data_IF_376104670150
#
_entry.id   IF_376104670150
#
_cell.length_a   1.000
_cell.length_b   1.000
_cell.length_c   1.000
_cell.angle_alpha   90.00
_cell.angle_beta   90.00
_cell.angle_gamma   90.00
#
_symmetry.space_group_name_H-M   'P 1'
#
loop_
_entity.id
_entity.type
_entity.pdbx_description
1 polymer ?
#
# COMPACT_ATOMS: atom_id res chain seq x y z
N UNK A 1 10.02 -16.76 -10.98
CA UNK A 1 11.14 -17.47 -11.25
C UNK A 1 10.39 -18.22 -12.86
N UNK A 2 8.84 -18.41 -13.36
CA UNK A 2 8.60 -18.99 -14.52
C UNK A 2 8.58 -17.81 -15.52
N UNK A 3 8.13 -16.97 -15.51
CA UNK A 3 7.77 -16.13 -16.24
C UNK A 3 8.97 -15.22 -17.48
N UNK A 4 9.86 -14.45 -15.91
CA UNK A 4 10.96 -13.68 -16.02
C UNK A 4 11.98 -14.33 -17.40
N UNK A 5 12.23 -15.99 -17.28
CA UNK A 5 12.86 -16.69 -18.59
C UNK A 5 12.47 -16.49 -19.68
N UNK A 6 11.11 -16.21 -19.88
CA UNK A 6 10.45 -16.63 -21.20
C UNK A 6 9.97 -14.70 -21.48
N UNK A 7 10.81 -13.76 -20.78
CA UNK A 7 10.60 -12.52 -21.11
C UNK A 7 9.17 -11.95 -20.89
N UNK A 8 8.58 -12.50 -19.57
CA UNK A 8 6.71 -12.15 -19.20
C UNK A 8 6.98 -11.93 -17.53
N UNK A 9 5.87 -10.87 -17.39
CA UNK A 9 5.81 -10.57 -15.70
C UNK A 9 4.23 -10.73 -15.81
N UNK A 10 3.59 -10.77 -15.13
CA UNK A 10 2.87 -10.10 -14.34
C UNK A 10 2.30 -8.57 -13.63
N UNK A 11 1.08 -7.71 -14.04
CA UNK A 11 0.89 -6.60 -14.18
C UNK A 11 1.38 -6.08 -12.46
N UNK A 12 1.23 -6.56 -11.48
CA UNK A 12 0.99 -6.32 -10.11
C UNK A 12 1.74 -7.59 -9.48
N UNK A 13 2.90 -7.29 -8.41
CA UNK A 13 4.02 -7.90 -7.97
C UNK A 13 4.12 -7.75 -6.85
N UNK A 14 3.56 -7.91 -5.34
CA UNK A 14 3.48 -7.61 -4.34
C UNK A 14 4.95 -8.32 -3.54
N UNK A 15 5.98 -7.20 -2.91
CA UNK A 15 7.22 -6.67 -2.63
C UNK A 15 7.43 -7.89 -1.87
N UNK A 16 7.27 -8.83 -1.43
CA UNK A 16 7.57 -10.17 -0.87
C UNK A 16 7.77 -11.48 -1.54
N UNK A 17 8.25 -11.96 -1.24
CA UNK A 17 8.59 -13.66 -1.98
C UNK A 17 8.00 -14.82 -1.54
N UNK A 18 7.20 -14.49 -0.61
CA UNK A 18 6.08 -15.71 0.12
C UNK A 18 4.64 -15.38 0.12
N UNK A 19 4.07 -15.28 -0.94
CA UNK A 19 2.50 -14.93 -0.92
C UNK A 19 2.03 -15.91 -1.80
N UNK A 20 0.75 -16.21 -1.80
CA UNK A 20 0.28 -17.15 -2.64
C UNK A 20 -0.80 -16.48 -3.60
N UNK A 21 -0.55 -17.07 -4.60
CA UNK A 21 -1.69 -16.28 -5.78
C UNK A 21 -3.05 -16.37 -5.02
N UNK A 22 -3.33 -17.22 -4.78
CA UNK A 22 -4.84 -17.54 -3.70
C UNK A 22 -5.36 -16.60 -2.76
N UNK A 23 -3.98 -16.37 -2.00
CA UNK A 23 -4.17 -15.12 -1.31
C UNK A 23 -4.25 -13.87 -1.27
N UNK A 24 -3.42 -13.35 -2.74
CA UNK A 24 -3.54 -11.96 -3.38
C UNK A 24 -4.94 -12.07 -3.65
N UNK A 25 -5.62 -12.71 -4.30
CA UNK A 25 -7.11 -12.76 -4.77
C UNK A 25 -7.78 -12.86 -3.93
N UNK A 26 -7.55 -13.31 -2.86
CA UNK A 26 -9.17 -13.57 -2.34
C UNK A 26 -9.03 -12.17 -0.53
N UNK A 27 -8.00 -12.15 -0.87
CA UNK A 27 -7.24 -10.89 0.17
C UNK A 27 -7.32 -9.75 -0.08
N UNK A 28 -5.99 -9.45 -0.77
CA UNK A 28 -5.95 -8.55 -1.37
C UNK A 28 -4.44 -8.16 -1.67
N UNK A 29 -4.32 -7.88 -2.83
CA UNK A 29 -2.95 -7.65 -3.68
C UNK A 29 -2.45 -6.20 -4.40
N UNK A 30 -1.76 -5.48 -3.37
CA UNK A 30 -1.23 -4.23 -3.83
C UNK A 30 0.44 -4.05 -4.33
N UNK A 31 0.90 -3.12 -5.17
CA UNK A 31 2.19 -2.75 -5.69
C UNK A 31 2.02 -1.59 -5.97
N UNK A 32 3.23 -0.81 -5.94
CA UNK A 32 3.28 0.58 -6.64
C UNK A 32 3.33 0.66 -8.60
N UNK A 33 3.05 -0.26 -8.92
CA UNK A 33 2.69 -0.16 -10.63
C UNK A 33 0.82 -0.34 -9.72
N UNK A 34 0.32 -0.43 -8.90
CA UNK A 34 -1.28 -0.74 -8.47
C UNK A 34 -2.16 1.06 -9.25
N UNK A 35 -1.08 1.71 -9.39
CA UNK A 35 -1.79 3.23 -9.34
C UNK A 35 -2.35 2.82 -11.28
N UNK A 36 -1.64 2.34 -12.18
CA UNK A 36 -1.50 1.83 -13.33
C UNK A 36 -2.33 1.24 -13.59
N UNK A 37 -2.55 -0.38 -12.85
CA UNK A 37 -2.91 -1.62 -13.16
C UNK A 37 -4.36 -1.44 -11.73
N UNK A 38 -4.73 -1.17 -10.99
CA UNK A 38 -5.07 -1.68 -9.95
C UNK A 38 -4.86 -2.53 -8.98
N UNK A 39 -5.56 -3.17 -8.36
CA UNK A 39 -5.23 -4.38 -7.02
C UNK A 39 -5.21 -5.54 -8.14
N UNK A 40 -4.49 -6.51 -7.69
CA UNK A 40 -4.13 -7.67 -7.90
C UNK A 40 -5.22 -8.57 -8.64
N UNK A 41 -6.69 -8.79 -8.27
CA UNK A 41 -7.50 -9.12 -8.86
C UNK A 41 -7.79 -8.68 -10.63
N UNK A 42 -7.54 -7.37 -9.95
CA UNK A 42 -8.44 -6.37 -11.36
C UNK A 42 -7.50 -7.31 -12.82
N UNK A 43 -6.14 -7.86 -12.81
CA UNK A 43 -5.34 -8.32 -13.21
C UNK A 43 -5.82 -9.76 -13.43
N UNK A 44 -7.01 -10.44 -12.88
CA UNK A 44 -6.82 -11.98 -12.77
C UNK A 44 -8.30 -12.21 -14.41
N UNK A 45 -8.05 -12.82 -14.81
CA UNK A 45 -9.24 -13.20 -15.95
C UNK A 45 -9.95 -14.41 -15.26
N UNK A 46 -10.21 -15.27 -14.96
CA UNK A 46 -10.62 -16.34 -14.06
C UNK A 46 -9.96 -17.05 -12.98
N UNK A 47 -10.97 -17.91 -12.29
CA UNK A 47 -10.68 -18.97 -11.85
C UNK A 47 -10.95 -19.97 -11.47
N UNK A 48 -10.51 -20.84 -11.25
CA UNK A 48 -10.90 -22.32 -10.63
C UNK A 48 -11.44 -22.56 -9.45
N UNK A 49 -12.82 -22.62 -9.08
CA UNK A 49 -12.87 -22.86 -7.36
C UNK A 49 -13.60 -24.29 -6.70
N UNK A 50 -13.01 -24.75 -5.88
CA UNK A 50 -13.46 -26.00 -5.27
C UNK A 50 -14.65 -25.40 -4.40
N UNK A 51 -15.75 -25.63 -4.43
CA UNK A 51 -16.96 -25.24 -3.27
C UNK A 51 -17.21 -26.23 -1.94
N UNK A 52 -17.75 -25.84 -1.47
CA UNK A 52 -18.17 -26.24 0.15
C UNK A 52 -18.23 -27.91 -0.33
N UNK A 53 -19.40 -28.38 -0.73
CA UNK A 53 -19.91 -29.62 -1.18
C UNK A 53 -18.78 -30.56 -2.40
N UNK A 54 -17.84 -29.84 -2.75
CA UNK A 54 -16.56 -30.78 -3.54
C UNK A 54 -16.56 -30.56 -5.10
N UNK A 55 -17.79 -29.56 -5.45
CA UNK A 55 -17.28 -29.48 -7.16
C UNK A 55 -16.83 -28.13 -7.53
N UNK A 56 -16.08 -28.86 -8.76
CA UNK A 56 -15.17 -27.81 -8.77
C UNK A 56 -15.81 -27.15 -10.07
N UNK A 57 -16.04 -25.24 -10.18
CA UNK A 57 -16.08 -24.89 -10.91
C UNK A 57 -15.19 -23.09 -11.35
N UNK A 58 -15.52 -23.11 -12.65
CA UNK A 58 -14.94 -22.12 -13.49
C UNK A 58 -15.79 -20.52 -13.07
N UNK A 59 -14.91 -19.37 -13.02
CA UNK A 59 -15.68 -18.29 -12.77
C UNK A 59 -14.71 -17.74 -13.49
N UNK A 60 -15.25 -16.17 -14.99
CA UNK A 60 -14.78 -15.31 -15.54
C UNK A 60 -15.78 -14.26 -15.10
N UNK A 61 -15.58 -12.86 -16.09
CA UNK A 61 -16.06 -11.83 -16.36
C UNK A 61 -17.76 -12.75 -17.36
N UNK A 62 -17.26 -13.80 -17.79
CA UNK A 62 -18.33 -14.34 -18.64
C UNK A 62 -19.49 -15.73 -17.95
N UNK A 63 -18.80 -16.17 -17.61
CA UNK A 63 -19.11 -17.64 -16.63
C UNK A 63 -19.12 -17.30 -15.34
N UNK A 64 -20.52 -17.85 -14.59
CA UNK A 64 -20.17 -17.79 -13.07
C UNK A 64 -20.08 -16.49 -12.68
N UNK A 65 -20.12 -15.23 -13.24
CA UNK A 65 -20.02 -13.83 -13.47
C UNK A 65 -20.34 -13.50 -11.60
N UNK A 66 -21.03 -13.72 -11.09
CA UNK A 66 -21.27 -13.48 -9.59
C UNK A 66 -20.30 -14.25 -8.75
N UNK A 67 -20.16 -15.66 -9.21
CA UNK A 67 -18.64 -15.67 -8.26
C UNK A 67 -17.51 -15.33 -8.59
N UNK A 68 -17.27 -14.90 -9.31
CA UNK A 68 -16.15 -14.06 -10.25
C UNK A 68 -15.73 -12.88 -9.79
N UNK A 69 -16.93 -11.96 -9.93
CA UNK A 69 -16.99 -10.98 -8.64
C UNK A 69 -17.42 -11.17 -7.00
N UNK A 70 -17.33 -12.14 -6.48
CA UNK A 70 -17.45 -12.29 -4.99
C UNK A 70 -16.23 -12.87 -4.59
N UNK A 71 -15.45 -13.44 -5.36
CA UNK A 71 -14.30 -14.30 -5.10
C UNK A 71 -13.37 -13.14 -4.19
N UNK A 72 -12.80 -12.02 -4.89
CA UNK A 72 -11.77 -10.86 -4.16
C UNK A 72 -12.51 -10.60 -3.03
N UNK A 73 -11.61 -10.24 -1.71
CA UNK A 73 -12.25 -10.05 -0.78
C UNK A 73 -13.35 -11.10 0.43
N UNK A 74 -13.03 -12.01 -0.11
CA UNK A 74 -13.70 -13.26 -0.01
C UNK A 74 -13.07 -13.41 1.56
N UNK A 75 -11.76 -13.75 1.41
CA UNK A 75 -11.21 -14.71 2.17
C UNK A 75 -11.07 -15.85 2.07
N UNK A 76 -11.19 -16.53 0.78
CA UNK A 76 -11.99 -18.00 1.08
C UNK A 76 -12.93 -18.42 1.66
N UNK A 77 -13.70 -17.56 2.14
CA UNK A 77 -14.84 -18.11 2.27
C UNK A 77 -16.35 -18.46 1.47
N UNK A 78 -15.78 -18.51 0.57
CA UNK A 78 -16.57 -18.69 -0.89
C UNK A 78 -16.53 -20.40 -1.25
N UNK A 79 -14.92 -20.97 -1.23
CA UNK A 79 -14.45 -21.61 -1.49
C UNK A 79 -13.19 -21.81 -2.17
N UNK A 80 -12.35 -22.38 -2.39
CA UNK A 80 -10.92 -22.69 -2.62
C UNK A 80 -10.50 -22.57 -3.80
N UNK A 81 -10.08 -21.32 -4.19
CA UNK A 81 -9.47 -21.15 -5.43
C UNK A 81 -8.02 -21.79 -5.97
N UNK A 82 -8.01 -22.68 -6.70
CA UNK A 82 -6.58 -24.13 -7.24
C UNK A 82 -6.11 -23.00 -8.05
N UNK A 83 -6.63 -22.64 -9.46
CA UNK A 83 -6.14 -21.85 -10.46
C UNK A 83 -6.57 -20.46 -10.59
N UNK A 84 -5.61 -19.95 -11.40
CA UNK A 84 -5.92 -18.59 -11.45
C UNK A 84 -5.46 -18.37 -13.02
N UNK A 85 -6.07 -17.81 -13.90
CA UNK A 85 -5.71 -17.01 -15.44
C UNK A 85 -5.68 -15.27 -15.92
N UNK A 86 -4.30 -15.51 -15.01
CA UNK A 86 -3.43 -14.01 -15.30
C UNK A 86 -2.90 -13.23 -16.21
N UNK A 87 -3.69 -12.03 -16.74
CA UNK A 87 -2.71 -11.24 -17.45
C UNK A 87 -1.34 -10.85 -17.27
N UNK A 88 -0.67 -11.18 -18.68
CA UNK A 88 0.95 -10.90 -18.56
C UNK A 88 1.27 -9.91 -19.00
N UNK A 89 2.13 -8.76 -19.05
CA UNK A 89 3.33 -7.73 -19.45
C UNK A 89 4.43 -8.27 -19.66
N UNK A 90 5.02 -7.40 -20.72
CA UNK A 90 6.44 -7.34 -20.77
C UNK A 90 7.77 -7.57 -20.07
N UNK A 91 8.39 -8.17 -19.62
CA UNK A 91 8.89 -7.76 -18.58
C UNK A 91 10.59 -6.94 -18.90
N UNK A 92 10.91 -6.01 -18.71
CA UNK A 92 12.56 -6.05 -18.85
C UNK A 92 13.12 -6.08 -17.93
N UNK A 93 14.53 -5.92 -17.96
CA UNK A 93 15.94 -6.58 -17.31
C UNK A 93 15.42 -5.35 -16.10
N UNK A 94 15.30 -4.23 -15.86
CA UNK A 94 15.89 -3.30 -14.78
C UNK A 94 15.32 -2.60 -14.57
N UNK A 95 14.38 -1.68 -13.22
CA UNK A 95 14.21 -0.71 -12.92
C UNK A 95 15.03 0.30 -13.58
N UNK A 96 14.55 1.60 -13.27
CA UNK A 96 14.98 2.80 -13.23
C UNK A 96 14.21 3.97 -12.65
N UNK A 97 15.08 3.86 -10.87
CA UNK A 97 14.36 4.52 -10.44
C UNK A 97 14.92 5.86 -10.06
N UNK A 98 14.23 6.45 -9.56
CA UNK A 98 14.24 8.12 -9.13
C UNK A 98 13.94 8.17 -7.29
N UNK A 99 14.74 9.21 -6.77
CA UNK A 99 14.40 9.28 -5.67
C UNK A 99 14.53 10.88 -5.64
N UNK A 100 13.31 11.39 -4.81
CA UNK A 100 12.74 12.81 -4.59
C UNK A 100 12.25 13.14 -2.94
N UNK A 101 13.63 13.57 -2.49
CA UNK A 101 13.66 14.09 -0.63
C UNK A 101 12.51 15.51 -0.59
N UNK A 102 11.76 15.14 -0.15
CA UNK A 102 10.88 16.63 0.80
C UNK A 102 11.23 16.41 1.67
N UNK A 103 10.86 17.53 2.35
CA UNK A 103 11.23 18.53 3.96
C UNK A 103 9.47 18.90 4.16
N UNK A 104 9.02 18.86 3.81
CA UNK A 104 7.38 18.93 3.04
C UNK A 104 6.22 18.36 2.97
N UNK A 105 5.25 18.03 4.39
CA UNK A 105 4.34 17.30 4.05
C UNK A 105 3.12 17.58 2.60
N UNK A 106 2.85 18.52 2.79
CA UNK A 106 2.36 19.04 1.57
C UNK A 106 2.37 19.02 0.30
N UNK A 107 3.91 19.45 0.02
CA UNK A 107 4.77 19.51 -1.25
C UNK A 107 4.92 18.05 -1.54
N UNK A 108 5.36 16.79 -0.32
CA UNK A 108 5.38 15.69 -0.64
C UNK A 108 4.15 14.51 -1.11
N UNK A 109 2.83 15.11 -0.84
CA UNK A 109 1.83 14.72 -0.42
C UNK A 109 1.25 15.36 -2.03
N UNK A 110 1.46 16.62 -2.71
CA UNK A 110 1.12 16.93 -4.18
C UNK A 110 2.23 16.23 -5.17
N UNK A 111 3.05 16.23 -5.11
CA UNK A 111 3.82 15.46 -6.00
C UNK A 111 3.45 14.14 -6.16
N UNK A 112 3.44 12.98 -4.85
CA UNK A 112 2.86 11.74 -5.11
C UNK A 112 1.58 11.93 -5.68
N UNK A 113 0.67 12.39 -5.46
CA UNK A 113 -0.53 12.39 -5.79
C UNK A 113 -0.75 12.97 -7.59
N UNK A 114 0.16 13.54 -7.94
CA UNK A 114 0.58 14.40 -8.94
C UNK A 114 0.98 12.89 -9.99
N UNK A 115 2.35 12.65 -9.68
CA UNK A 115 3.10 11.42 -10.30
C UNK A 115 1.83 10.18 -10.12
N UNK A 116 1.35 9.94 -9.40
CA UNK A 116 0.52 8.63 -9.17
C UNK A 116 -1.02 8.84 -10.15
N UNK A 117 -1.61 10.13 -10.66
CA UNK A 117 -2.48 9.73 -11.12
C UNK A 117 -2.41 10.03 -12.77
N UNK A 118 -0.78 10.90 -13.09
CA UNK A 118 -0.63 11.19 -14.18
C UNK A 118 -0.30 9.28 -14.89
N UNK A 119 0.16 8.52 -14.21
CA UNK A 119 0.53 7.17 -14.43
C UNK A 119 1.42 7.34 -15.85
N UNK A 120 2.77 8.05 -16.04
CA UNK A 120 3.23 8.54 -16.54
C UNK A 120 5.08 7.47 -16.43
N UNK A 121 5.01 6.62 -14.99
CA UNK A 121 5.95 5.92 -14.54
C UNK A 121 5.06 4.75 -14.28
N UNK A 122 6.04 3.60 -14.46
CA UNK A 122 5.32 2.17 -14.03
C UNK A 122 5.25 1.80 -12.49
N UNK A 123 6.19 2.44 -12.25
CA UNK A 123 5.88 2.15 -10.70
C UNK A 123 5.62 3.51 -9.93
N UNK A 124 5.31 4.20 -8.61
CA UNK A 124 5.35 5.41 -7.62
C UNK A 124 5.12 4.64 -6.32
N UNK A 125 6.06 4.93 -5.50
CA UNK A 125 5.36 4.63 -3.97
C UNK A 125 5.97 6.04 -3.38
N UNK A 126 5.92 6.45 -2.04
CA UNK A 126 6.25 7.11 -1.38
C UNK A 126 6.99 6.14 0.41
N UNK A 127 7.96 6.84 0.84
CA UNK A 127 8.06 6.57 2.44
C UNK A 127 8.43 7.70 3.03
N UNK A 128 7.46 7.47 3.97
CA UNK A 128 7.47 8.84 4.83
C UNK A 128 8.43 8.00 6.22
N UNK A 129 8.87 9.10 6.49
CA UNK A 129 10.36 9.17 7.89
C UNK A 129 10.01 9.87 8.81
N UNK A 130 8.93 10.89 8.88
CA UNK A 130 8.79 11.57 9.88
C UNK A 130 7.35 12.50 9.30
N UNK A 131 6.84 13.38 10.22
CA UNK A 131 5.81 13.99 9.78
C UNK A 131 5.97 15.02 8.46
N UNK A 132 7.33 15.63 8.71
CA UNK A 132 7.62 16.54 7.64
C UNK A 132 8.61 15.54 6.32
N UNK A 133 9.12 14.88 6.74
CA UNK A 133 10.33 14.17 5.94
C UNK A 133 9.57 12.82 4.80
N UNK A 134 9.56 12.78 3.76
CA UNK A 134 9.19 11.88 2.55
C UNK A 134 10.29 11.92 1.62
N UNK A 135 10.24 10.67 1.17
CA UNK A 135 11.10 10.28 0.08
C UNK A 135 9.84 9.63 -1.24
N UNK A 136 9.85 10.54 -2.33
CA UNK A 136 8.73 9.78 -3.47
C UNK A 136 9.90 9.28 -4.23
N UNK A 137 9.24 8.34 -5.07
CA UNK A 137 10.01 7.02 -5.79
C UNK A 137 9.26 6.82 -6.76
N UNK A 138 9.93 7.21 -8.39
CA UNK A 138 9.30 7.17 -9.36
C UNK A 138 10.37 5.78 -10.44
N UNK A 139 9.60 5.03 -10.80
CA UNK A 139 10.23 3.78 -11.37
C UNK A 139 9.51 3.85 -13.12
N UNK A 140 10.65 3.24 -13.63
CA UNK A 140 10.45 2.90 -14.93
C UNK A 140 10.90 1.34 -15.59
N UNK A 141 10.25 0.75 -16.10
CA UNK A 141 10.53 -1.05 -16.70
C UNK A 141 11.55 -0.15 -18.21
N UNK A 142 13.23 -0.68 -17.68
CA UNK A 142 14.07 -0.43 -19.04
C UNK A 142 14.68 -1.74 -19.03
N UNK A 143 15.52 -1.58 -20.52
CA UNK A 143 16.21 -2.94 -21.08
C UNK A 143 17.90 -2.53 -20.27
N UNK A 144 18.10 -1.41 -20.63
CA UNK A 144 19.50 -0.96 -20.14
C UNK A 144 19.84 -0.87 -18.95
N UNK A 145 21.39 -1.45 -18.31
CA UNK A 145 21.83 -1.33 -17.49
C UNK A 145 22.75 0.14 -17.07
N UNK A 146 22.49 1.36 -17.95
CA UNK A 146 23.13 2.47 -17.81
C UNK A 146 22.48 3.09 -18.64
N UNK A 147 22.07 3.98 -18.07
CA UNK A 147 21.70 5.49 -17.86
C UNK A 147 22.25 6.65 -18.09
N UNK A 148 22.56 7.51 -18.44
CA UNK A 148 23.48 9.04 -18.02
C UNK A 148 23.22 9.43 -16.82
N UNK A 149 23.92 9.43 -15.83
CA UNK A 149 23.15 9.87 -14.16
C UNK A 149 23.32 9.26 -13.33
N UNK A 150 22.56 7.70 -13.84
CA UNK A 150 22.20 6.59 -13.29
C UNK A 150 23.32 6.05 -12.84
N UNK A 151 23.15 5.08 -11.46
CA UNK A 151 23.72 4.01 -10.70
C UNK A 151 23.51 2.99 -10.60
N UNK A 152 24.21 2.03 -11.07
CA UNK A 152 23.82 0.61 -11.27
C UNK A 152 23.81 -0.26 -9.43
N UNK A 153 22.16 -0.38 -9.17
CA UNK A 153 22.50 -0.63 -8.10
C UNK A 153 21.85 -2.31 -7.32
N UNK A 154 22.10 -3.46 -7.48
CA UNK A 154 21.71 -4.41 -7.03
C UNK A 154 21.30 -4.57 -5.65
N UNK A 155 19.85 -4.41 -5.52
CA UNK A 155 19.59 -3.76 -3.78
C UNK A 155 19.26 -5.27 -3.66
N UNK A 156 19.08 -6.54 -3.93
CA UNK A 156 18.88 -7.63 -3.72
C UNK A 156 19.55 -8.58 -3.18
N UNK A 157 20.52 -8.07 -3.10
CA UNK A 157 22.19 -9.24 -2.34
C UNK A 157 21.34 -9.19 -1.21
N UNK A 158 21.88 -10.53 -0.62
CA UNK A 158 21.57 -10.66 1.17
C UNK A 158 22.54 -9.75 2.02
N UNK A 159 23.86 -9.53 1.05
CA UNK A 159 24.44 -8.70 2.49
C UNK A 159 24.28 -6.49 2.03
N UNK A 160 23.15 -6.49 1.16
CA UNK A 160 22.74 -5.18 0.80
C UNK A 160 22.20 -4.71 1.83
N UNK A 161 21.84 -3.29 2.44
CA UNK A 161 21.29 -2.67 3.02
C UNK A 161 19.78 -3.10 2.56
N UNK A 162 19.13 -3.19 4.17
CA UNK A 162 17.54 -2.99 3.35
C UNK A 162 17.69 -1.30 3.38
N UNK A 163 16.21 -1.84 2.43
CA UNK A 163 15.97 -0.82 1.26
C UNK A 163 15.19 0.79 1.89
N UNK A 164 14.54 0.43 2.86
CA UNK A 164 14.05 1.80 3.46
C UNK A 164 15.01 2.17 3.97
N UNK A 165 16.29 1.84 4.80
CA UNK A 165 17.53 2.37 5.29
C UNK A 165 18.02 3.01 4.27
N UNK A 166 18.19 2.47 3.13
CA UNK A 166 19.20 2.98 1.72
C UNK A 166 18.07 4.35 1.34
N UNK A 167 16.81 4.02 1.17
CA UNK A 167 16.02 5.02 0.99
C UNK A 167 16.30 6.66 1.56
N UNK A 168 16.05 6.45 3.19
CA UNK A 168 16.29 7.24 4.31
C UNK A 168 17.43 8.07 3.89
N UNK A 169 18.67 7.53 3.28
CA UNK A 169 19.80 8.36 2.99
C UNK A 169 19.98 9.30 2.38
N UNK A 170 18.59 9.47 1.14
CA UNK A 170 18.68 10.26 0.18
C UNK A 170 17.73 11.97 0.83
N UNK A 171 17.13 11.79 2.03
CA UNK A 171 16.64 13.01 2.88
C UNK A 171 18.11 13.88 2.99
N UNK A 172 18.86 13.01 3.47
CA UNK A 172 20.41 13.81 4.27
C UNK A 172 21.48 14.00 3.56
N UNK A 173 21.08 13.90 2.01
CA UNK A 173 22.12 14.01 0.38
C UNK A 173 21.82 15.45 0.04
N UNK A 174 20.22 16.18 0.52
CA UNK A 174 20.01 17.68 0.13
C UNK A 174 20.82 18.40 1.29
N UNK A 175 20.44 18.23 2.27
CA UNK A 175 21.26 19.19 3.52
C UNK A 175 23.15 19.22 3.42
N UNK A 176 23.49 18.39 3.13
CA UNK A 176 24.75 18.01 2.71
C UNK A 176 25.28 19.14 1.57
N UNK A 177 24.32 19.16 0.63
CA UNK A 177 24.58 19.87 -0.91
C UNK A 177 24.33 21.40 -0.53
N UNK A 178 23.10 21.88 0.09
CA UNK A 178 22.93 23.45 0.53
C UNK A 178 24.06 23.86 1.78
N UNK A 179 24.27 23.05 2.53
CA UNK A 179 25.32 23.35 3.37
C UNK A 179 26.47 23.74 2.51
N UNK A 180 27.27 22.85 1.41
CA UNK A 180 28.36 23.48 1.14
C UNK A 180 28.10 24.09 0.43
N UNK A 181 27.26 25.35 -0.61
CA UNK A 181 26.76 25.87 -1.50
C UNK A 181 26.24 27.27 0.03
N UNK A 182 26.09 27.45 1.07
CA UNK A 182 26.31 28.30 1.93
C UNK A 182 27.47 28.61 2.72
N UNK A 183 28.70 28.06 2.31
CA UNK A 183 30.03 28.12 3.06
C UNK A 183 30.80 28.57 1.53
N UNK A 184 30.56 28.41 1.13
CA UNK A 184 31.23 28.80 -0.90
C UNK A 184 31.11 30.50 -0.71
N UNK A 185 29.78 30.85 -0.28
CA UNK A 185 29.17 32.33 -0.18
C UNK A 185 29.48 33.19 0.76
N UNK A 186 30.45 32.68 1.88
CA UNK A 186 30.98 33.54 2.93
C UNK A 186 32.55 33.62 3.04
N UNK A 187 32.40 34.81 2.23
CA UNK A 187 34.05 35.22 2.17
C UNK A 187 33.95 36.59 3.26
N UNK A 188 35.49 36.25 4.03
CA UNK A 188 35.51 37.02 5.05
C UNK A 188 35.80 38.29 5.04
N UNK A 189 36.10 38.63 4.08
CA UNK A 189 36.66 40.30 4.02
C UNK A 189 35.77 41.11 3.11
N UNK A 190 34.65 40.97 3.37
CA UNK A 190 33.32 41.91 2.90
C UNK A 190 32.60 41.94 3.60
N UNK A 191 32.32 43.07 4.63
CA UNK A 191 31.09 43.88 5.58
C UNK A 191 29.91 43.64 4.71
N UNK A 192 29.44 43.68 3.63
CA UNK A 192 28.15 44.10 2.72
C UNK A 192 27.55 42.37 2.65
N UNK A 193 26.10 42.44 3.44
CA UNK A 193 25.35 41.52 3.29
C UNK A 193 24.93 41.67 2.40
N UNK A 194 24.91 40.60 1.01
CA UNK A 194 24.04 40.94 -0.54
C UNK A 194 22.89 39.96 0.07
N UNK A 195 21.41 40.72 -0.29
CA UNK A 195 20.81 39.75 -0.46
C UNK A 195 20.50 38.47 -1.21
N UNK A 196 20.44 37.79 -0.61
CA UNK A 196 20.26 36.74 -1.36
C UNK A 196 19.20 36.73 -2.72
N UNK A 197 19.68 36.02 -3.95
CA UNK A 197 18.46 36.02 -4.78
C UNK A 197 17.05 35.24 -4.88
N UNK A 198 16.41 36.10 -4.99
CA UNK A 198 14.87 35.26 -4.62
C UNK A 198 14.68 34.85 -6.68
N UNK A 199 15.55 33.45 -6.49
CA UNK A 199 15.76 32.91 -7.84
C UNK A 199 14.64 32.09 -7.95
N UNK A 200 13.52 32.08 -8.05
CA UNK A 200 11.99 30.92 -8.48
C UNK A 200 13.05 30.26 -10.04
N UNK A 201 14.13 29.43 -9.98
CA UNK A 201 14.10 28.36 -11.08
C UNK A 201 14.54 27.41 -10.41
N UNK A 202 14.03 26.17 -11.05
CA UNK A 202 14.19 24.67 -9.98
C UNK A 202 15.58 24.77 -10.52
N UNK A 203 16.85 24.78 -9.55
CA UNK A 203 17.88 24.41 -9.63
C UNK A 203 17.71 22.78 -9.75
N UNK A 204 18.55 22.55 -10.99
CA UNK A 204 18.69 21.47 -11.28
C UNK A 204 18.94 20.47 -10.36
N UNK A 205 18.18 19.39 -9.29
CA UNK A 205 19.10 18.80 -8.24
C UNK A 205 19.31 17.83 -9.00
N UNK A 206 20.76 17.40 -8.91
CA UNK A 206 21.52 16.24 -9.05
C UNK A 206 20.37 14.83 -8.46
N UNK A 207 19.35 14.17 -9.23
CA UNK A 207 18.45 13.80 -8.99
C UNK A 207 18.80 11.96 -8.65
N UNK A 208 18.92 11.62 -7.58
CA UNK A 208 19.49 10.51 -7.28
C UNK A 208 18.87 9.29 -7.81
N UNK A 209 19.52 8.76 -9.01
CA UNK A 209 18.58 7.63 -10.11
C UNK A 209 19.72 6.51 -9.86
N UNK A 210 18.81 5.28 -9.90
CA UNK A 210 19.09 4.28 -10.01
C UNK A 210 19.01 3.47 -10.36
N UNK A 211 19.99 2.40 -11.46
CA UNK A 211 19.32 0.51 -12.19
C UNK A 211 19.25 0.12 -11.09
N UNK A 212 18.36 -0.35 -10.91
CA UNK A 212 17.83 -1.84 -10.19
C UNK A 212 17.76 -3.02 -11.07
N UNK A 213 17.84 -4.43 -10.61
CA UNK A 213 17.37 -5.58 -11.40
C UNK A 213 16.04 -5.58 -11.23
N UNK A 214 15.06 -5.91 -12.21
CA UNK A 214 13.69 -6.01 -11.80
C UNK A 214 13.88 -7.04 -10.72
N UNK A 215 14.18 -8.28 -10.76
CA UNK A 215 13.46 -9.22 -9.68
C UNK A 215 14.07 -8.73 -8.62
N UNK A 216 15.23 -7.90 -8.35
CA UNK A 216 15.50 -7.03 -7.10
C UNK A 216 14.87 -5.99 -6.26
N UNK A 217 13.94 -5.73 -7.56
CA UNK A 217 12.62 -4.66 -7.07
C UNK A 217 11.84 -4.92 -6.54
N UNK A 218 10.58 -5.91 -7.69
CA UNK A 218 10.03 -6.75 -7.14
C UNK A 218 9.90 -7.38 -5.58
N UNK A 219 11.37 -7.17 -4.78
CA UNK A 219 11.69 -8.05 -3.65
C UNK A 219 12.16 -7.04 -2.73
N UNK A 220 12.08 -6.03 -3.13
CA UNK A 220 12.88 -4.64 -2.08
C UNK A 220 12.69 -5.53 -0.92
N UNK A 221 11.34 -5.36 -0.25
CA UNK A 221 10.82 -5.37 0.93
C UNK A 221 11.28 -6.93 1.44
N UNK A 222 11.22 -8.24 0.82
CA UNK A 222 11.01 -9.56 1.19
C UNK A 222 12.30 -9.76 3.05
N UNK A 223 13.53 -9.27 3.21
CA UNK A 223 14.98 -9.70 3.72
C UNK A 223 14.54 -8.80 4.95
N UNK A 224 14.23 -7.24 4.89
CA UNK A 224 13.48 -6.81 6.00
C UNK A 224 12.39 -6.73 6.42
N UNK A 225 11.51 -7.78 5.46
CA UNK A 225 9.77 -7.54 6.14
C UNK A 225 8.99 -6.36 5.98
N UNK A 226 9.47 -5.08 4.97
CA UNK A 226 9.65 -3.81 5.35
C UNK A 226 10.90 -3.03 6.15
N UNK A 227 10.17 -3.05 6.85
CA UNK A 227 11.33 -2.85 8.16
C UNK A 227 10.74 -3.44 9.48
N UNK A 228 10.12 -4.47 9.75
CA UNK A 228 9.31 -5.30 10.91
C UNK A 228 10.64 -6.09 11.12
N UNK A 229 11.76 -6.48 10.35
CA UNK A 229 13.02 -7.22 10.73
C UNK A 229 13.87 -6.49 11.41
N UNK A 230 13.70 -5.08 11.70
CA UNK A 230 14.63 -4.10 12.46
C UNK A 230 14.24 -4.04 14.15
N UNK A 231 13.20 -4.50 14.17
CA UNK A 231 12.06 -4.93 16.05
C UNK A 231 12.78 -5.82 16.28
N UNK A 232 12.72 -6.88 15.15
CA UNK A 232 12.96 -8.83 16.15
C UNK A 232 14.49 -8.59 15.32
N UNK A 233 15.06 -7.98 14.85
CA UNK A 233 16.69 -7.99 14.85
C UNK A 233 17.27 -6.55 14.84
N UNK A 234 17.30 -6.22 16.01
CA UNK A 234 17.83 -4.50 15.35
C UNK A 234 19.67 -4.32 15.01
N UNK A 235 20.13 -5.48 15.42
CA UNK A 235 21.70 -5.27 14.57
C UNK A 235 21.31 -5.78 13.54
N UNK A 236 20.30 -6.04 12.74
CA UNK A 236 20.49 -7.02 11.70
C UNK A 236 20.90 -6.17 10.13
N UNK A 237 20.44 -4.84 10.16
CA UNK A 237 20.98 -3.96 9.21
C UNK A 237 22.78 -3.55 9.37
N UNK A 238 23.46 -4.44 9.95
CA UNK A 238 24.63 -3.66 10.74
C UNK A 238 25.79 -4.66 9.36
N UNK A 239 26.21 -4.01 8.56
CA UNK A 239 27.14 -4.68 7.77
C UNK A 239 27.82 -5.97 7.54
N UNK A 240 28.15 -6.56 9.05
CA UNK A 240 28.89 -7.55 9.27
C UNK A 240 28.20 -8.47 9.56
N UNK A 241 26.97 -8.09 10.56
CA UNK A 241 26.00 -9.34 10.09
C UNK A 241 25.30 -9.86 8.96
N UNK A 242 25.26 -8.67 8.14
CA UNK A 242 24.37 -8.69 6.53
C UNK A 242 25.55 -9.38 5.94
N UNK A 243 26.60 -9.30 6.14
CA UNK A 243 27.55 -10.50 4.89
C UNK A 243 27.71 -11.52 6.08
N UNK A 244 27.37 -12.00 6.86
CA UNK A 244 27.94 -13.51 7.31
C UNK A 244 26.32 -14.05 7.81
N UNK A 245 25.14 -13.57 7.93
CA UNK A 245 24.31 -13.85 8.26
C UNK A 245 22.87 -13.59 7.35
N UNK A 246 22.99 -12.44 6.54
CA UNK A 246 22.04 -12.09 5.92
C UNK A 246 20.97 -12.58 4.68
N UNK A 247 21.76 -13.57 4.70
CA UNK A 247 21.56 -14.81 3.54
C UNK A 247 20.08 -15.90 4.35
N UNK A 248 19.78 -15.29 5.53
CA UNK A 248 19.26 -16.04 6.59
C UNK A 248 17.89 -15.03 6.97
N UNK A 249 17.76 -14.06 6.12
CA UNK A 249 16.75 -13.04 6.15
C UNK A 249 16.04 -13.27 5.03
N UNK A 250 14.15 -13.07 5.33
CA UNK A 250 13.84 -13.47 7.04
C UNK A 250 13.91 -14.79 7.56
N UNK A 251 13.98 -14.53 8.93
CA UNK A 251 14.02 -15.89 9.71
C UNK A 251 12.69 -16.73 9.37
N UNK A 252 12.00 -18.14 9.20
CA UNK A 252 11.38 -18.89 9.24
C UNK A 252 9.85 -18.27 9.90
N UNK A 253 9.17 -18.18 9.92
CA UNK A 253 7.98 -17.53 10.90
C UNK A 253 7.63 -18.37 12.11
N UNK A 254 7.99 -20.37 11.47
CA UNK A 254 7.60 -21.34 12.71
C UNK A 254 9.31 -20.80 13.48
N UNK A 255 10.53 -20.71 13.35
CA UNK A 255 11.15 -20.36 14.33
C UNK A 255 11.55 -19.17 14.99
N UNK A 256 11.05 -17.85 14.68
CA UNK A 256 9.68 -17.20 15.39
C UNK A 256 9.36 -17.35 16.42
N UNK A 257 7.97 -17.63 16.49
CA UNK A 257 7.17 -18.69 16.94
C UNK A 257 8.11 -19.45 18.05
N UNK A 258 8.55 -20.36 17.25
CA UNK A 258 9.54 -21.00 18.52
C UNK A 258 10.42 -20.35 19.73
N UNK A 259 11.07 -19.51 19.32
CA UNK A 259 12.10 -18.55 20.13
C UNK A 259 11.04 -17.37 21.27
N UNK A 260 9.57 -17.20 20.68
CA UNK A 260 8.92 -16.30 21.28
C UNK A 260 8.44 -16.93 22.69
N UNK A 261 8.70 -16.39 24.13
CA UNK A 261 8.16 -16.59 25.04
C UNK A 261 6.23 -16.35 25.39
N UNK A 262 5.91 -16.51 26.21
CA UNK A 262 4.23 -16.12 25.95
C UNK A 262 4.47 -14.28 26.33
N UNK A 263 5.42 -14.45 27.35
CA UNK A 263 4.99 -12.35 27.92
C UNK A 263 5.97 -11.71 26.99
N UNK A 264 6.84 -12.49 25.75
CA UNK A 264 7.02 -11.37 24.26
C UNK A 264 5.73 -11.36 23.58
N UNK A 265 5.33 -12.26 23.51
CA UNK A 265 3.93 -12.59 22.59
C UNK A 265 3.23 -11.51 22.96
N UNK A 266 2.76 -11.48 24.46
CA UNK A 266 2.13 -10.45 24.73
C UNK A 266 2.56 -9.14 24.74
N UNK A 267 3.59 -8.57 24.99
CA UNK A 267 4.24 -7.49 24.55
C UNK A 267 4.06 -6.85 23.41
N UNK A 268 4.64 -7.80 22.51
CA UNK A 268 4.39 -7.76 20.93
C UNK A 268 2.85 -7.12 20.61
N UNK A 269 1.82 -8.24 21.33
CA UNK A 269 0.28 -7.54 20.67
C UNK A 269 -0.15 -6.24 21.77
N UNK A 270 0.77 -5.87 22.19
CA UNK A 270 0.39 -4.53 23.23
C UNK A 270 0.69 -3.48 22.62
N UNK A 271 2.18 -3.36 21.95
CA UNK A 271 3.16 -2.28 21.35
C UNK A 271 3.59 -2.19 20.12
N UNK A 272 3.34 -3.47 19.24
CA UNK A 272 3.37 -3.32 17.72
C UNK A 272 2.21 -3.37 17.32
N UNK A 273 2.18 -2.63 16.13
CA UNK A 273 1.27 -2.23 15.16
C UNK A 273 1.34 -2.77 13.83
N UNK A 274 0.90 -3.52 12.97
CA UNK A 274 0.72 -3.93 11.56
C UNK A 274 -0.69 -3.62 10.78
N UNK A 275 -0.76 -2.37 10.08
CA UNK A 275 -1.72 -1.82 9.77
C UNK A 275 -1.81 -1.82 7.96
N UNK A 276 -2.89 -1.60 7.02
CA UNK A 276 -2.72 -1.06 6.21
C UNK A 276 -3.73 -0.71 6.00
N UNK A 277 -3.99 0.92 5.72
CA UNK A 277 -5.24 1.82 5.88
C UNK A 277 -5.36 2.08 4.13
N UNK A 278 -6.44 2.08 3.49
CA UNK A 278 -6.47 2.31 2.05
C UNK A 278 -7.86 3.04 1.99
N UNK A 279 -7.41 4.65 1.85
CA UNK A 279 -8.13 6.22 1.91
C UNK A 279 -7.78 6.63 0.39
N UNK A 280 -9.07 7.21 0.35
CA UNK A 280 -9.26 8.18 -1.07
C UNK A 280 -7.69 8.93 -1.05
N UNK A 281 -6.63 9.10 -2.20
CA UNK A 281 -5.98 10.05 -2.38
C UNK A 281 -6.10 11.58 -1.49
N UNK A 282 -7.19 12.37 -1.94
CA UNK A 282 -7.49 13.66 -1.32
C UNK A 282 -7.66 13.35 0.09
N UNK A 283 -7.49 12.35 0.70
CA UNK A 283 -7.58 12.02 2.20
C UNK A 283 -6.96 11.51 3.07
N UNK A 284 -5.36 11.31 1.70
CA UNK A 284 -3.99 11.21 2.92
C UNK A 284 -3.50 11.85 3.86
N UNK A 285 -3.36 13.30 3.31
CA UNK A 285 -3.17 14.36 4.61
C UNK A 285 -3.59 14.06 6.05
N UNK A 286 -4.83 14.41 5.84
CA UNK A 286 -5.51 13.55 7.38
C UNK A 286 -5.31 12.21 7.80
N UNK A 287 -5.42 11.21 7.05
CA UNK A 287 -4.60 10.10 7.52
C UNK A 287 -3.80 10.10 8.06
N UNK A 288 -2.79 10.63 7.19
CA UNK A 288 -0.84 10.89 8.13
C UNK A 288 -1.26 11.68 9.17
N UNK A 289 -2.05 12.74 9.49
CA UNK A 289 -2.05 13.20 10.83
C UNK A 289 -2.66 11.98 11.92
N UNK A 290 -3.75 11.59 11.52
CA UNK A 290 -4.03 10.82 12.61
C UNK A 290 -3.30 9.42 12.88
N UNK A 291 -2.62 8.84 11.59
CA UNK A 291 -1.15 8.33 12.71
C UNK A 291 -0.23 8.40 12.93
N UNK A 292 0.42 9.76 13.03
CA UNK A 292 1.23 10.49 13.38
C UNK A 292 0.89 10.80 14.86
N UNK A 293 -0.45 11.12 15.37
CA UNK A 293 -1.23 11.73 16.75
C UNK A 293 -1.07 10.41 17.22
N UNK A 294 -2.11 9.24 16.76
CA UNK A 294 -2.06 8.06 17.85
C UNK A 294 -1.27 6.84 17.82
N UNK A 295 -0.11 6.96 16.79
CA UNK A 295 1.13 5.87 16.83
C UNK A 295 2.47 6.50 16.62
N UNK A 296 2.87 7.51 15.77
CA UNK A 296 3.74 8.44 15.63
C UNK A 296 4.95 7.14 15.00
N UNK A 297 4.25 6.54 13.99
CA UNK A 297 5.33 5.22 13.69
C UNK A 297 5.75 5.52 12.34
N UNK A 298 6.95 4.92 12.36
CA UNK A 298 7.72 5.78 10.97
C UNK A 298 8.91 4.14 10.66
N UNK A 299 9.68 4.25 9.80
CA UNK A 299 8.71 4.41 8.21
C UNK A 299 7.30 4.34 7.78
N UNK A 300 6.17 4.94 7.23
CA UNK A 300 4.88 5.10 6.83
C UNK A 300 4.91 4.24 4.74
N UNK A 301 4.96 3.43 4.28
CA UNK A 301 4.75 2.97 3.47
C UNK A 301 3.31 3.77 2.93
N UNK A 302 3.80 4.26 1.31
CA UNK A 302 2.51 5.09 0.86
C UNK A 302 2.83 3.99 -0.43
N UNK A 303 1.43 3.36 -0.82
CA UNK A 303 1.57 2.82 -2.13
C UNK A 303 -0.18 3.28 -2.97
N UNK A 304 -0.20 3.92 -4.29
CA UNK A 304 -0.84 4.63 -4.78
C UNK A 304 -1.75 3.59 -5.52
N UNK A 305 -2.82 3.13 -5.80
CA UNK A 305 -3.51 2.72 -6.22
C UNK A 305 -4.87 3.01 -6.80
N UNK A 306 -5.19 2.69 -7.91
CA UNK A 306 -6.83 2.95 -8.74
C UNK A 306 -7.59 1.82 -8.24
N UNK A 307 -8.88 2.05 -8.25
CA UNK A 307 -10.41 1.51 -7.97
C UNK A 307 -10.95 1.67 -9.70
N UNK A 308 -10.69 1.04 -10.08
CA UNK A 308 -11.41 0.61 -12.17
C UNK A 308 -12.81 0.58 -11.92
N UNK A 309 -13.40 1.53 -12.63
CA UNK A 309 -15.35 1.69 -12.70
C UNK A 309 -15.55 0.45 -12.88
N UNK A 310 -15.07 0.01 -13.68
CA UNK A 310 -15.14 -1.78 -14.21
C UNK A 310 -14.61 -2.72 -13.32
N UNK A 311 -14.51 -2.56 -12.32
CA UNK A 311 -14.06 -3.32 -11.05
C UNK A 311 -15.29 -3.63 -9.98
N UNK A 312 -16.33 -2.66 -10.81
CA UNK A 312 -17.23 -2.91 -9.83
C UNK A 312 -18.28 -3.89 -11.09
N UNK A 313 -19.50 -4.92 -10.64
CA UNK A 313 -20.23 -5.72 -11.47
C UNK A 313 -21.24 -4.45 -12.08
N UNK A 314 -21.11 -4.09 -13.13
CA UNK A 314 -21.96 -2.73 -13.50
C UNK A 314 -23.66 -3.21 -14.03
N UNK A 315 -24.07 -4.15 -14.09
CA UNK A 315 -25.38 -4.99 -14.85
C UNK A 315 -26.21 -5.11 -13.76
N UNK A 316 -25.86 -5.74 -12.87
CA UNK A 316 -26.99 -6.33 -11.58
C UNK A 316 -27.82 -5.35 -10.43
N UNK A 317 -27.01 -3.96 -10.55
CA UNK A 317 -27.12 -3.24 -9.23
C UNK A 317 -26.99 -3.99 -7.86
N UNK A 318 -26.48 -5.49 -7.93
CA UNK A 318 -25.29 -5.91 -6.29
C UNK A 318 -24.30 -5.16 -6.87
N UNK A 319 -23.48 -4.60 -5.39
CA UNK A 319 -21.98 -3.66 -4.98
C UNK A 319 -21.45 -5.51 -4.51
N UNK A 320 -20.01 -5.52 -4.36
CA UNK A 320 -18.79 -6.03 -4.39
C UNK A 320 -18.52 -5.45 -3.13
N UNK A 321 -17.92 -6.57 -2.51
CA UNK A 321 -16.26 -6.44 -1.62
C UNK A 321 -15.05 -5.41 -1.85
N UNK A 322 -15.66 -4.89 -3.38
CA UNK A 322 -14.76 -3.80 -3.83
C UNK A 322 -15.25 -2.53 -3.86
N UNK A 323 -16.61 -2.47 -3.66
CA UNK A 323 -17.69 -1.05 -3.65
C UNK A 323 -17.90 -0.44 -2.37
N UNK A 324 -17.64 0.52 -2.17
CA UNK A 324 -17.67 1.81 -1.33
C UNK A 324 -18.96 1.49 -0.84
N UNK A 325 -19.96 1.27 0.05
CA UNK A 325 -21.00 1.62 0.67
C UNK A 325 -20.80 3.13 0.71
N UNK A 326 -21.41 3.57 -0.24
CA UNK A 326 -22.13 4.98 -0.50
C UNK A 326 -23.52 5.69 0.44
N UNK A 327 -24.19 4.81 0.27
CA UNK A 327 -25.17 4.93 1.49
C UNK A 327 -24.34 4.98 3.29
N UNK A 328 -24.04 6.46 3.58
CA UNK A 328 -24.44 6.84 5.19
C UNK A 328 -25.74 6.85 5.21
N UNK A 329 -26.35 6.71 6.38
CA UNK A 329 -27.75 6.42 6.67
C UNK A 329 -27.81 8.26 7.13
N UNK A 330 -26.64 9.01 7.40
CA UNK A 330 -26.89 10.25 7.90
C UNK A 330 -27.44 11.23 7.45
N UNK A 331 -27.40 11.29 6.01
CA UNK A 331 -28.06 12.85 5.27
C UNK A 331 -29.98 12.35 4.57
N UNK A 332 -30.79 11.57 5.28
CA UNK A 332 -31.80 11.69 4.96
C UNK A 332 -32.66 12.70 5.90
N UNK A 333 -32.86 14.16 5.74
CA UNK A 333 -33.32 14.93 6.24
C UNK A 333 -33.45 16.40 5.39
N UNK A 334 -34.26 16.63 4.13
CA UNK A 334 -34.86 17.84 3.78
C UNK A 334 -33.84 18.43 2.59
N UNK A 335 -34.40 18.02 1.69
CA UNK A 335 -34.14 18.91 0.24
C UNK A 335 -35.34 19.28 -0.36
N UNK A 336 -36.22 19.83 0.58
CA UNK A 336 -37.35 20.67 -0.88
C UNK A 336 -36.73 22.08 -0.93
N UNK A 337 -36.80 22.84 -2.46
CA UNK A 337 -36.62 24.08 -2.52
C UNK A 337 -35.57 24.74 -2.03
N UNK A 338 -34.75 25.43 -2.77
CA UNK A 338 -34.43 26.94 -3.43
C UNK A 338 -33.52 26.81 -4.17
N UNK A 339 -33.77 27.52 -5.41
CA UNK A 339 -32.78 27.98 -6.27
C UNK A 339 -31.75 29.00 -6.07
N UNK A 340 -30.58 29.36 -6.02
CA UNK A 340 -30.01 30.83 -6.13
C UNK A 340 -28.85 31.06 -5.06
N UNK A 341 -28.03 30.97 -4.31
CA UNK A 341 -26.84 32.23 -4.13
C UNK A 341 -25.64 31.43 -4.84
N UNK A 342 -24.90 32.04 -5.06
CA UNK A 342 -23.52 31.97 -5.20
C UNK A 342 -22.58 32.49 -4.45
N UNK A 343 -21.98 31.26 -3.46
CA UNK A 343 -20.39 31.38 -2.93
C UNK A 343 -19.61 30.81 -3.58
N UNK A 344 -18.60 31.56 -3.53
CA UNK A 344 -17.39 31.32 -4.41
C UNK A 344 -16.65 30.96 -2.89
N UNK A 345 -16.10 29.32 -2.75
CA UNK A 345 -15.17 28.85 -2.39
C UNK A 345 -15.00 27.47 -3.11
N UNK A 346 -14.05 27.70 -4.30
CA UNK A 346 -13.43 26.51 -4.61
C UNK A 346 -12.32 25.89 -4.25
N UNK A 347 -12.09 25.11 -3.41
CA UNK A 347 -11.26 24.77 -2.81
C UNK A 347 -10.78 23.27 -3.95
N UNK A 348 -9.71 22.90 -3.99
CA UNK A 348 -9.05 21.98 -4.62
C UNK A 348 -9.88 20.48 -4.54
N UNK A 349 -9.64 19.78 -5.85
CA UNK A 349 -10.30 18.44 -5.91
C UNK A 349 -11.60 17.72 -5.29
N UNK A 350 -11.93 17.27 -6.25
CA UNK A 350 -13.72 16.25 -5.93
C UNK A 350 -13.26 14.94 -5.80
N UNK A 351 -13.78 14.37 -5.20
CA UNK A 351 -14.02 12.76 -5.34
C UNK A 351 -14.83 12.33 -6.26
N UNK A 352 -14.68 11.32 -6.74
CA UNK A 352 -15.91 11.03 -7.43
C UNK A 352 -17.05 10.37 -6.93
N UNK A 353 -18.28 11.00 -7.76
CA UNK A 353 -19.24 10.42 -7.21
C UNK A 353 -20.21 9.07 -8.18
N UNK A 354 -21.10 8.21 -8.32
CA UNK A 354 -20.89 7.28 -8.94
C UNK A 354 -21.47 7.83 -10.62
N UNK A 355 -20.46 7.58 -11.41
CA UNK A 355 -20.79 7.91 -12.47
C UNK A 355 -19.96 8.83 -13.09
N UNK A 356 -18.02 8.90 -12.49
CA UNK A 356 -17.61 10.25 -12.89
C UNK A 356 -15.92 10.08 -12.69
N UNK A 357 -15.59 9.19 -13.78
CA UNK A 357 -14.06 8.77 -13.58
C UNK A 357 -13.22 7.49 -12.85
N UNK A 358 -12.20 7.31 -12.57
CA UNK A 358 -11.25 6.38 -11.79
C UNK A 358 -11.13 7.24 -10.59
N UNK A 359 -11.40 6.28 -9.62
CA UNK A 359 -11.04 7.05 -8.29
C UNK A 359 -8.88 6.56 -7.50
N UNK A 360 -8.86 7.42 -7.61
CA UNK A 360 -7.29 7.28 -6.66
C UNK A 360 -7.31 6.90 -5.31
N UNK A 361 -6.83 6.06 -4.79
CA UNK A 361 -6.79 5.71 -3.74
C UNK A 361 -4.82 5.41 -3.13
N UNK A 362 -5.08 4.95 -2.25
CA UNK A 362 -3.83 4.92 -1.37
C UNK A 362 -3.38 4.04 -0.24
N UNK A 363 -2.87 3.18 0.02
CA UNK A 363 -2.45 2.47 1.18
C UNK A 363 -1.50 3.56 2.10
N UNK A 364 -2.11 2.93 3.13
CA UNK A 364 -1.06 3.69 4.54
C UNK A 364 -0.72 2.70 5.15
N UNK A 365 0.30 1.88 4.90
CA UNK A 365 1.16 0.98 5.69
C UNK A 365 2.09 1.34 6.67
N UNK A 366 1.39 0.82 7.76
CA UNK A 366 2.38 1.08 9.39
C UNK A 366 2.51 -0.06 9.80
N UNK A 367 3.67 -0.20 10.21
CA UNK A 367 4.40 -1.58 10.57
C UNK A 367 5.68 -1.33 11.61
N UNK A 368 5.57 -1.69 12.82
CA UNK A 368 6.44 -1.72 14.23
C UNK A 368 5.99 -1.31 15.29
N UNK A 369 6.94 -0.34 15.79
CA UNK A 369 6.56 0.18 17.31
C UNK A 369 6.02 1.19 17.48
N UNK A 370 4.87 1.80 17.76
CA UNK A 370 4.69 2.88 17.92
C UNK A 370 5.07 3.66 19.55
N UNK A 371 5.02 5.20 19.11
CA UNK A 371 5.95 5.80 20.01
C UNK A 371 5.72 6.89 20.82
N UNK A 372 4.12 7.12 20.57
CA UNK A 372 3.70 8.40 21.23
C UNK A 372 3.42 7.35 22.57
N UNK A 373 3.60 8.64 24.17
CA UNK A 373 2.77 8.14 25.57
C UNK A 373 1.74 7.48 25.71
N UNK A 374 0.93 8.13 24.94
CA UNK A 374 -0.64 7.58 25.11
C UNK A 374 -1.40 6.60 24.41
N UNK A 375 -0.22 5.58 23.66
CA UNK A 375 -0.51 4.70 22.76
C UNK A 375 -1.47 3.53 23.64
N UNK A 376 -2.55 2.88 22.96
CA UNK A 376 -3.23 1.90 23.86
C UNK A 376 -3.77 1.23 22.25
N UNK A 377 -2.83 -0.19 22.46
CA UNK A 377 -3.25 -0.92 20.91
C UNK A 377 -4.73 -0.92 20.58
N UNK A 378 -5.90 -1.08 21.40
CA UNK A 378 -7.17 -0.76 21.16
C UNK A 378 -7.75 0.40 21.04
N UNK A 379 -7.43 0.72 21.89
CA UNK A 379 -7.75 2.71 21.25
C UNK A 379 -7.35 3.06 20.41
N UNK A 380 -6.22 3.30 19.82
CA UNK A 380 -5.75 4.06 18.79
C UNK A 380 -5.66 3.34 17.80
N UNK A 381 -5.88 2.27 17.60
CA UNK A 381 -6.24 1.26 16.27
C UNK A 381 -7.73 1.98 16.32
N UNK A 382 -8.48 1.83 16.82
CA UNK A 382 -10.10 2.28 16.70
C UNK A 382 -10.05 3.55 16.15
N UNK A 383 -9.89 4.62 16.74
CA UNK A 383 -9.58 6.06 16.02
C UNK A 383 -8.88 6.17 14.60
N UNK A 384 -7.67 5.38 13.94
CA UNK A 384 -7.80 5.10 12.74
C UNK A 384 -8.71 4.29 12.16
N UNK A 385 -9.53 3.23 12.41
CA UNK A 385 -10.44 2.77 11.82
C UNK A 385 -11.55 3.34 11.90
N UNK A 386 -12.19 4.54 12.58
CA UNK A 386 -12.85 5.00 12.35
C UNK A 386 -12.73 6.15 11.95
N UNK A 387 -11.05 7.24 11.48
CA UNK A 387 -11.11 8.07 11.02
C UNK A 387 -11.24 7.33 9.14
N UNK A 388 -10.75 6.01 8.93
CA UNK A 388 -10.94 5.21 7.52
C UNK A 388 -12.14 5.15 7.73
N UNK A 389 -13.05 4.70 7.80
CA UNK A 389 -14.50 4.75 7.52
C UNK A 389 -14.95 5.81 7.43
N UNK A 390 -14.64 6.89 8.57
CA UNK A 390 -15.71 8.50 8.41
C UNK A 390 -15.05 8.43 6.66
N UNK A 391 -14.30 8.53 6.13
CA UNK A 391 -13.30 9.22 4.79
C UNK A 391 -13.53 8.16 3.73
N UNK A 392 -14.99 6.98 3.93
CA UNK A 392 -15.03 5.85 2.78
C UNK A 392 -13.51 5.30 2.71
N UNK A 393 -12.77 4.69 3.10
CA UNK A 393 -11.78 3.98 3.20
C UNK A 393 -12.23 2.80 3.85
N UNK A 394 -10.93 1.35 3.43
CA UNK A 394 -10.94 0.45 3.90
C UNK A 394 -9.67 -0.12 5.08
N UNK A 395 -9.89 -0.89 5.39
CA UNK A 395 -8.73 -1.82 6.36
C UNK A 395 -8.48 -2.68 5.35
N UNK A 396 -7.48 -3.34 5.07
CA UNK A 396 -6.91 -4.63 4.74
C UNK A 396 -7.07 -5.59 5.66
N UNK A 397 -7.83 -6.58 5.33
CA UNK A 397 -8.14 -7.69 6.14
C UNK A 397 -7.19 -8.26 6.89
N UNK A 398 -5.80 -8.67 6.63
CA UNK A 398 -4.72 -9.45 7.26
C UNK A 398 -4.52 -8.96 8.05
N UNK A 399 -4.33 -7.50 8.50
CA UNK A 399 -4.03 -6.55 9.91
C UNK A 399 -5.00 -7.34 10.53
N UNK A 400 -4.67 -6.93 11.91
CA UNK A 400 -5.81 -6.94 12.79
C UNK A 400 -6.82 -6.10 13.19
N UNK A 401 -7.87 -6.27 13.06
CA UNK A 401 -8.96 -5.60 13.25
C UNK A 401 -9.66 -5.51 14.41
N UNK A 402 -9.79 -4.30 15.02
CA UNK A 402 -10.80 -4.10 16.21
C UNK A 402 -12.04 -3.56 15.85
N UNK A 403 -12.63 -2.93 15.10
CA UNK A 403 -13.58 -3.24 14.06
C UNK A 403 -14.78 -4.32 15.20
N UNK A 404 -16.18 -3.77 15.27
CA UNK A 404 -17.27 -4.62 15.25
C UNK A 404 -17.76 -4.97 13.85
N UNK A 405 -18.53 -5.96 14.46
CA UNK A 405 -19.04 -6.61 12.88
C UNK A 405 -19.92 -5.76 12.16
N UNK A 406 -20.26 -4.57 12.81
CA UNK A 406 -21.19 -4.06 12.21
C UNK A 406 -20.59 -2.67 11.75
N UNK A 407 -19.48 -2.64 12.22
CA UNK A 407 -18.61 -1.43 11.80
C UNK A 407 -17.54 -2.20 10.35
N UNK A 408 -17.15 -2.89 10.50
CA UNK A 408 -16.93 -4.16 9.85
C UNK A 408 -17.99 -3.95 8.68
N UNK A 409 -18.81 -4.34 8.02
CA UNK A 409 -19.78 -3.97 6.95
C UNK A 409 -20.27 -2.93 6.72
N UNK A 410 -19.68 -2.20 7.16
CA UNK A 410 -20.21 -0.42 6.93
C UNK A 410 -18.93 -0.30 5.69
N UNK A 411 -18.02 -0.86 5.79
CA UNK A 411 -16.58 -0.63 4.83
C UNK A 411 -17.12 -0.74 3.36
N UNK A 412 -17.94 -2.08 3.09
CA UNK A 412 -18.00 -2.75 2.00
C UNK A 412 -19.63 -3.12 1.47
N UNK A 413 -19.74 -3.20 0.22
CA UNK A 413 -21.27 -3.45 0.23
C UNK A 413 -21.27 -4.80 -0.20
N UNK A 414 -21.69 -5.81 0.80
CA UNK A 414 -22.14 -7.11 1.21
C UNK A 414 -23.22 -7.40 0.23
N UNK A 415 -23.80 -7.16 -0.26
CA UNK A 415 -24.66 -7.71 -1.35
C UNK A 415 -24.32 -8.93 -2.43
N UNK A 416 -23.58 -8.87 -2.79
CA UNK A 416 -23.34 -9.76 -3.92
C UNK A 416 -22.68 -11.08 -3.23
N UNK A 417 -21.81 -10.87 -2.26
CA UNK A 417 -21.32 -11.34 -1.38
C UNK A 417 -22.43 -12.58 -0.51
N UNK A 418 -23.29 -11.88 -0.13
CA UNK A 418 -24.34 -12.33 0.78
C UNK A 418 -25.14 -13.37 -0.06
N UNK A 419 -25.32 -12.64 -1.75
CA UNK A 419 -26.26 -13.89 -2.31
C UNK A 419 -25.45 -15.24 -2.51
N UNK A 420 -24.27 -14.95 -2.63
CA UNK A 420 -23.46 -15.63 -3.03
C UNK A 420 -23.65 -17.11 -1.83
N UNK A 421 -23.14 -16.30 -0.93
CA UNK A 421 -22.99 -17.49 0.35
C UNK A 421 -24.52 -17.93 0.70
N UNK A 422 -25.93 -17.39 0.28
CA UNK A 422 -26.76 -17.79 0.55
C UNK A 422 -27.08 -18.85 -0.61
N UNK A 423 -26.56 -18.53 -1.85
CA UNK A 423 -26.45 -19.64 -2.99
C UNK A 423 -25.66 -21.08 -3.29
N UNK A 424 -24.53 -20.42 -2.84
CA UNK A 424 -23.85 -21.52 -3.17
C UNK A 424 -23.94 -23.25 -1.96
N UNK A 425 -23.96 -24.34 -2.77
CA UNK A 425 -24.21 -25.45 -1.98
C UNK A 425 -23.20 -25.64 -0.71
N UNK A 426 -23.62 -25.81 0.60
CA UNK A 426 -23.26 -25.82 1.78
C UNK A 426 -22.46 -24.81 2.46
N UNK A 427 -22.24 -23.49 1.62
CA UNK A 427 -21.39 -22.37 2.09
C UNK A 427 -21.34 -21.96 2.79
N UNK A 428 -22.36 -21.86 3.59
CA UNK A 428 -23.11 -21.18 5.12
C UNK A 428 -22.49 -21.78 6.31
N UNK A 429 -22.59 -23.62 5.87
CA UNK A 429 -22.31 -24.75 6.98
C UNK A 429 -21.17 -24.78 6.66
N UNK A 430 -20.25 -24.42 5.76
CA UNK A 430 -18.72 -25.16 5.84
C UNK A 430 -17.81 -23.91 5.72
N UNK A 431 -18.46 -22.68 5.47
CA UNK A 431 -17.53 -21.88 5.79
C UNK A 431 -17.97 -20.54 6.89
N UNK A 432 -17.11 -19.75 7.22
CA UNK A 432 -17.48 -18.95 8.41
C UNK A 432 -17.82 -17.15 7.39
N UNK A 433 -17.91 -16.48 8.18
CA UNK A 433 -18.20 -15.16 7.37
C UNK A 433 -16.73 -14.47 7.11
N UNK A 434 -16.26 -13.69 6.15
CA UNK A 434 -14.99 -12.86 6.44
C UNK A 434 -14.66 -12.32 8.15
N UNK A 435 -15.82 -11.72 7.91
CA UNK A 435 -15.73 -10.79 9.49
C UNK A 435 -14.88 -12.06 10.79
N UNK A 436 -15.52 -13.20 10.50
CA UNK A 436 -15.32 -14.05 11.79
C UNK A 436 -14.12 -15.16 11.24
N UNK A 437 -13.45 -14.20 10.19
CA UNK A 437 -12.29 -14.67 9.91
C UNK A 437 -10.82 -14.07 10.02
N UNK A 438 -11.11 -12.86 9.97
CA UNK A 438 -10.28 -11.30 9.97
C UNK A 438 -10.55 -10.82 11.59
N UNK A 439 -11.21 -11.03 11.94
CA UNK A 439 -11.23 -10.32 13.38
C UNK A 439 -10.35 -10.74 14.88
N UNK A 440 -9.75 -10.02 15.54
CA UNK A 440 -9.03 -11.02 16.33
C UNK A 440 -10.02 -12.00 17.23
N UNK A 441 -11.20 -11.46 17.85
CA UNK A 441 -11.94 -12.44 18.74
C UNK A 441 -12.32 -14.02 17.73
N UNK A 442 -11.73 -14.38 16.33
CA UNK A 442 -12.33 -15.19 16.30
C UNK A 442 -10.51 -16.24 16.23
N UNK A 443 -9.53 -15.28 16.24
CA UNK A 443 -8.25 -16.19 16.57
C UNK A 443 -7.71 -16.60 17.82
N UNK A 444 -8.72 -16.45 18.86
CA UNK A 444 -8.22 -17.14 19.95
C UNK A 444 -9.05 -18.52 20.59
#
# INVERSE_FOLDING_TARGET
AALLPKGWTIPVIPELDDLTVGGLVAGVGIETSSHKYGLFQHCCLGFEVVLADGSLVNCSATENTDLFYSIPWSHGTLGFVVSVELQMIRARNYVDLTYLPYHNKAEAIEEFAYQSKEAKYDFVECLAYSEQEYVVMLGNLTDTKHIEGAVFNPIGRWYSEWFYKHVEKFLRREERAGANNRSKNYNKNDHKYQPVPTSSSPLVHKVDREIIPLRHYYHRHSRSLFWEMQDIVPFGNNVVFRYLLGWMMPPAPALLKRTQTEQLRKLYELHHMVQDMLVPMSKLSGCLDVFHEEAAIYPLWLCPFKIPSNAQRPDTGFGTLLTINSASPHNTRNRKSHANEVTKDRGFIHGASAGQGEELFVDVGAYGNPVVPHYEARASHRKIEEYVRSVQGYQMMYADSYMTKEEFREMFDHSLYDKMRAALPLCTQAFPEVYDKVSKAARI
#
